data_IF_691871710877
#
_entry.id   IF_691871710877
#
_cell.length_a   1.000
_cell.length_b   1.000
_cell.length_c   1.000
_cell.angle_alpha   90.00
_cell.angle_beta   90.00
_cell.angle_gamma   90.00
#
_symmetry.space_group_name_H-M   'P 1'
#
loop_
_entity.id
_entity.type
_entity.pdbx_description
1 polymer ?
#
# COMPACT_ATOMS: atom_id res chain seq x y z
N UNK A 1 18.14 -14.76 -14.98
CA UNK A 1 17.72 -13.43 -14.58
C UNK A 1 16.25 -13.32 -15.93
N UNK A 2 15.56 -12.99 -15.74
CA UNK A 2 14.02 -13.17 -16.25
C UNK A 2 14.16 -12.14 -17.44
N UNK A 3 15.00 -11.03 -17.18
CA UNK A 3 15.05 -9.64 -18.19
C UNK A 3 16.09 -10.50 -19.55
N UNK A 4 15.35 -10.30 -20.23
CA UNK A 4 15.95 -10.84 -21.67
C UNK A 4 15.13 -9.76 -23.32
N UNK A 5 15.71 -9.52 -24.28
CA UNK A 5 15.34 -9.10 -24.83
C UNK A 5 13.52 -9.37 -25.94
N UNK A 6 14.10 -10.84 -25.48
CA UNK A 6 11.86 -11.36 -25.59
C UNK A 6 11.44 -10.76 -24.63
N UNK A 7 11.69 -10.68 -23.64
CA UNK A 7 10.81 -10.38 -22.44
C UNK A 7 11.09 -9.35 -22.20
N UNK A 8 11.91 -8.08 -22.51
CA UNK A 8 11.66 -6.80 -21.30
C UNK A 8 10.81 -6.03 -22.23
N UNK A 9 10.19 -5.83 -23.41
CA UNK A 9 8.96 -5.02 -23.63
C UNK A 9 7.62 -5.16 -23.06
N UNK A 10 7.40 -7.03 -22.68
CA UNK A 10 6.44 -7.18 -22.02
C UNK A 10 6.24 -6.79 -20.39
N UNK A 11 7.65 -6.90 -19.91
CA UNK A 11 8.25 -6.42 -18.56
C UNK A 11 7.54 -4.79 -18.33
N UNK A 12 8.40 -4.11 -19.28
CA UNK A 12 8.26 -2.59 -19.27
C UNK A 12 6.82 -2.41 -19.21
N UNK A 13 6.27 -3.01 -20.49
CA UNK A 13 4.98 -2.74 -20.07
C UNK A 13 3.96 -2.96 -18.85
N UNK A 14 4.73 -4.12 -18.47
CA UNK A 14 3.42 -4.56 -17.11
C UNK A 14 4.00 -3.36 -16.04
N UNK A 15 5.05 -2.86 -15.53
CA UNK A 15 5.37 -1.63 -14.78
C UNK A 15 5.03 -0.40 -15.27
N UNK A 16 4.93 0.41 -16.45
CA UNK A 16 4.14 1.26 -16.73
C UNK A 16 2.50 1.25 -16.62
N UNK A 17 2.10 0.04 -16.89
CA UNK A 17 0.87 -0.02 -16.43
C UNK A 17 0.38 0.16 -15.18
N UNK A 18 1.23 -0.90 -13.66
CA UNK A 18 1.17 -0.85 -12.67
C UNK A 18 1.60 0.18 -11.70
N UNK A 19 2.26 1.33 -12.03
CA UNK A 19 3.09 2.54 -11.85
C UNK A 19 2.43 2.98 -10.89
N UNK A 20 0.62 3.63 -11.76
CA UNK A 20 -0.28 4.63 -10.85
C UNK A 20 -0.78 3.49 -9.55
N UNK A 21 -0.15 2.31 -9.47
CA UNK A 21 -0.94 1.82 -8.10
C UNK A 21 -0.10 2.02 -6.65
N UNK A 22 1.14 2.27 -6.89
CA UNK A 22 2.08 3.20 -5.46
C UNK A 22 1.61 4.61 -4.98
N UNK A 23 1.19 5.34 -5.86
CA UNK A 23 -0.21 6.60 -5.18
C UNK A 23 -0.95 6.25 -5.27
N UNK A 24 -1.92 5.43 -5.87
CA UNK A 24 -2.86 4.97 -4.84
C UNK A 24 -3.15 3.71 -4.40
N UNK A 25 -2.20 3.58 -3.98
CA UNK A 25 -2.06 2.69 -2.20
C UNK A 25 -1.55 4.01 -1.25
N UNK A 26 -1.49 4.77 -1.39
CA UNK A 26 -0.94 5.73 -0.71
C UNK A 26 -2.26 6.77 -0.24
N UNK A 27 -2.90 7.29 -1.15
CA UNK A 27 -4.30 7.70 -1.19
C UNK A 27 -5.04 7.04 -0.69
N UNK A 28 -5.19 5.92 -0.90
CA UNK A 28 -6.16 5.08 -0.24
C UNK A 28 -6.05 4.58 1.66
N UNK A 29 -4.62 4.88 1.61
CA UNK A 29 -4.28 5.52 3.17
C UNK A 29 -5.01 6.98 3.99
N UNK A 30 -4.79 7.72 3.08
CA UNK A 30 -5.28 9.03 3.49
C UNK A 30 -6.61 8.99 3.57
N UNK A 31 -7.44 7.94 2.96
CA UNK A 31 -9.23 7.47 2.76
C UNK A 31 -9.53 7.14 4.05
N UNK A 32 -8.62 6.58 3.99
CA UNK A 32 -9.13 4.79 5.32
C UNK A 32 -8.50 6.09 6.71
N UNK A 33 -7.54 6.96 6.66
CA UNK A 33 -7.78 7.97 8.19
C UNK A 33 -8.38 9.32 7.51
N UNK A 34 -9.30 9.39 6.75
CA UNK A 34 -10.32 10.61 6.70
C UNK A 34 -10.39 10.97 7.89
N UNK A 35 -10.38 12.17 8.57
CA UNK A 35 -11.10 12.72 9.78
C UNK A 35 -10.42 12.40 10.95
N UNK A 36 -9.04 11.51 10.85
CA UNK A 36 -8.22 11.26 11.98
C UNK A 36 -7.17 12.40 12.26
N UNK A 37 -6.83 12.80 12.99
CA UNK A 37 -5.65 14.18 13.45
C UNK A 37 -4.89 13.72 14.09
N UNK A 38 -4.69 12.55 15.03
CA UNK A 38 -3.64 12.47 15.87
C UNK A 38 -2.14 12.22 15.15
N UNK A 39 -1.24 12.49 15.84
CA UNK A 39 0.55 12.47 15.50
C UNK A 39 0.38 11.12 14.75
N UNK A 40 -0.05 9.67 14.97
CA UNK A 40 0.44 8.97 14.58
C UNK A 40 -0.66 8.31 13.28
N UNK A 41 -1.81 9.21 12.94
CA UNK A 41 -2.09 9.51 11.73
C UNK A 41 -1.37 10.20 10.54
N UNK A 42 -1.06 11.36 11.06
CA UNK A 42 -0.11 11.89 10.40
C UNK A 42 1.18 10.76 9.79
N UNK A 43 1.87 10.28 10.69
CA UNK A 43 2.91 9.87 10.78
C UNK A 43 2.77 8.23 9.78
N UNK A 44 1.47 7.63 9.98
CA UNK A 44 1.34 6.88 8.90
C UNK A 44 1.12 7.91 7.23
N UNK A 45 0.50 8.72 7.39
CA UNK A 45 0.28 9.01 5.55
C UNK A 45 1.34 9.56 5.23
N UNK A 46 2.53 10.57 6.26
CA UNK A 46 3.82 10.06 5.61
C UNK A 46 4.49 9.43 5.05
N UNK A 47 4.27 8.36 6.38
CA UNK A 47 5.12 6.94 5.70
C UNK A 47 4.17 6.43 4.18
N UNK A 48 2.97 6.39 4.02
CA UNK A 48 2.49 6.49 2.77
C UNK A 48 3.19 7.03 1.87
N UNK A 49 3.04 8.43 1.89
CA UNK A 49 3.63 8.73 0.73
C UNK A 49 5.42 8.53 1.17
N UNK A 50 5.99 8.47 1.53
CA UNK A 50 7.44 7.93 1.78
C UNK A 50 7.42 6.45 0.75
N UNK A 51 6.35 5.91 1.12
CA UNK A 51 5.99 4.21 0.28
C UNK A 51 6.21 4.60 -1.34
N UNK A 52 5.21 5.73 -1.49
CA UNK A 52 4.90 5.80 -2.89
C UNK A 52 6.57 6.23 -3.90
N UNK A 53 6.44 7.15 -3.40
CA UNK A 53 7.63 8.09 -3.50
C UNK A 53 8.99 6.64 -3.74
N UNK A 54 9.18 6.46 -2.63
CA UNK A 54 10.39 5.08 -3.00
C UNK A 54 10.23 3.94 -4.03
N UNK A 55 8.55 3.43 -3.81
CA UNK A 55 8.47 2.71 -4.93
C UNK A 55 8.42 3.02 -5.91
N UNK A 56 7.77 4.17 -6.30
CA UNK A 56 8.11 4.64 -7.51
C UNK A 56 9.18 4.74 -7.78
N UNK A 57 10.19 5.24 -7.04
CA UNK A 57 11.44 5.53 -7.83
C UNK A 57 11.81 4.10 -8.47
N UNK A 58 11.88 3.40 -7.60
CA UNK A 58 12.76 1.89 -8.19
C UNK A 58 11.93 1.37 -9.02
N UNK A 59 10.36 1.43 -9.23
CA UNK A 59 9.87 0.97 -10.68
C UNK A 59 10.88 1.58 -11.51
N UNK A 60 10.31 3.05 -11.68
CA UNK A 60 11.22 3.75 -12.61
C UNK A 60 12.96 3.24 -13.00
N UNK A 61 13.22 2.87 -12.34
CA UNK A 61 14.54 2.49 -12.19
C UNK A 61 14.74 1.13 -12.82
N UNK A 62 13.77 -0.04 -12.16
CA UNK A 62 14.08 -1.27 -12.66
C UNK A 62 13.37 -1.47 -12.93
N UNK A 63 11.41 -1.44 -12.87
CA UNK A 63 10.82 -1.89 -13.76
C UNK A 63 10.91 -1.48 -15.30
N UNK A 64 11.18 0.01 -15.63
CA UNK A 64 11.53 0.78 -16.92
C UNK A 64 12.33 0.99 -17.70
N UNK A 65 13.56 1.48 -16.39
CA UNK A 65 14.71 1.87 -17.03
C UNK A 65 15.32 0.46 -17.89
N UNK A 66 15.53 -0.71 -16.75
CA UNK A 66 16.80 -1.45 -16.95
C UNK A 66 15.81 -2.86 -18.19
N UNK A 67 14.84 -2.89 -18.68
CA UNK A 67 14.25 -3.07 -19.45
C UNK A 67 14.55 -2.18 -20.97
N UNK A 68 14.04 -1.20 -21.05
CA UNK A 68 14.80 0.08 -21.62
C UNK A 68 16.15 -0.25 -22.34
N UNK A 69 17.01 -0.22 -21.37
CA UNK A 69 18.34 -0.30 -21.97
C UNK A 69 18.95 -1.84 -22.87
N UNK A 70 17.81 -2.81 -22.20
CA UNK A 70 18.17 -4.12 -23.08
C UNK A 70 17.31 -3.90 -24.10
N UNK A 71 16.24 -3.20 -24.57
CA UNK A 71 15.79 -2.95 -25.85
C UNK A 71 16.74 -2.32 -26.62
N UNK A 72 17.29 -1.43 -25.76
CA UNK A 72 17.97 -0.71 -27.24
C UNK A 72 19.23 -1.16 -27.52
N UNK A 73 19.78 -1.99 -26.37
CA UNK A 73 20.95 -2.85 -27.05
C UNK A 73 20.99 -3.63 -27.78
N UNK A 74 19.67 -4.54 -28.11
CA UNK A 74 19.16 -5.55 -29.08
C UNK A 74 19.12 -4.61 -29.89
N UNK A 75 18.37 -3.65 -30.14
CA UNK A 75 18.16 -2.74 -31.49
C UNK A 75 19.40 -2.11 -32.34
N UNK A 76 20.17 -2.09 -31.56
CA UNK A 76 21.84 -1.28 -31.78
C UNK A 76 22.77 -2.88 -32.32
N UNK A 77 22.53 -4.26 -31.93
CA UNK A 77 22.99 -4.89 -32.37
C UNK A 77 24.09 -5.09 -31.19
N UNK A 78 24.03 -4.65 -30.06
CA UNK A 78 25.10 -4.33 -28.78
C UNK A 78 25.04 -5.78 -27.65
N UNK A 79 26.09 -6.16 -27.21
CA UNK A 79 26.09 -7.04 -26.07
C UNK A 79 24.81 -6.60 -24.77
N UNK A 80 24.61 -7.23 -24.38
CA UNK A 80 23.33 -7.05 -23.37
C UNK A 80 24.21 -6.22 -21.90
N UNK A 81 23.76 -5.05 -21.71
CA UNK A 81 23.68 -4.04 -20.91
C UNK A 81 23.99 -4.43 -19.18
N UNK A 82 25.06 -3.95 -18.50
CA UNK A 82 25.26 -4.49 -17.02
C UNK A 82 23.94 -3.76 -16.14
N UNK A 83 22.90 -3.79 -16.26
CA UNK A 83 21.71 -3.68 -15.46
C UNK A 83 21.27 -3.95 -14.25
N UNK A 84 22.62 -5.13 -13.85
CA UNK A 84 22.41 -5.05 -12.56
C UNK A 84 22.72 -4.38 -11.52
N UNK A 85 23.39 -2.96 -11.64
CA UNK A 85 23.48 -1.81 -10.93
C UNK A 85 22.20 -1.49 -10.82
N UNK A 86 21.29 -1.18 -11.48
CA UNK A 86 20.03 -0.54 -11.43
C UNK A 86 19.59 -1.19 -10.66
N UNK A 87 19.36 -2.81 -10.72
CA UNK A 87 18.84 -3.60 -9.77
C UNK A 87 18.80 -3.43 -8.22
N UNK A 88 20.40 -3.36 -8.24
CA UNK A 88 20.80 -3.07 -6.27
C UNK A 88 20.05 -1.69 -6.24
N UNK A 89 20.68 -0.88 -6.85
CA UNK A 89 20.08 0.77 -6.47
C UNK A 89 18.65 0.43 -6.44
N UNK A 90 17.63 0.03 -7.25
CA UNK A 90 16.07 -0.63 -7.06
C UNK A 90 15.43 -1.26 -5.94
N UNK A 91 16.45 -2.07 -5.54
CA UNK A 91 16.22 -3.21 -4.11
C UNK A 91 16.42 -2.59 -3.00
N UNK A 92 17.46 -1.32 -3.09
CA UNK A 92 17.85 -0.68 -1.78
C UNK A 92 16.43 0.09 -1.39
N UNK A 93 15.93 1.12 -2.47
CA UNK A 93 15.20 1.98 -2.48
C UNK A 93 13.43 1.13 -2.00
N UNK A 94 13.32 0.01 -2.68
CA UNK A 94 12.01 -1.28 -2.55
C UNK A 94 12.14 -1.31 -0.99
N UNK A 95 13.41 -1.84 -0.56
CA UNK A 95 13.16 -2.28 1.23
C UNK A 95 12.86 -1.26 1.97
N UNK A 96 13.16 -0.14 1.75
CA UNK A 96 12.67 1.39 2.82
C UNK A 96 11.49 1.23 2.20
N UNK A 97 10.98 1.58 0.99
CA UNK A 97 9.46 1.60 0.22
C UNK A 97 8.85 0.60 1.71
N UNK A 98 8.89 -0.43 1.06
CA UNK A 98 8.11 -1.22 2.01
C UNK A 98 8.10 -1.37 3.26
N UNK A 99 9.35 -1.21 4.01
CA UNK A 99 9.04 -0.84 5.56
C UNK A 99 8.59 0.73 5.99
N UNK A 100 8.49 1.34 5.27
CA UNK A 100 7.30 2.17 4.85
C UNK A 100 6.19 2.32 4.88
N UNK A 101 5.67 1.54 4.14
CA UNK A 101 4.25 0.87 3.98
C UNK A 101 3.85 -0.24 5.25
N UNK A 102 4.79 -1.40 5.75
CA UNK A 102 4.01 -1.91 7.04
C UNK A 102 4.11 -1.18 8.03
N UNK A 103 4.93 0.06 8.47
CA UNK A 103 4.97 0.60 9.37
C UNK A 103 3.64 1.79 9.70
N UNK A 104 3.33 2.33 8.36
CA UNK A 104 2.31 3.23 8.00
C UNK A 104 1.04 2.64 7.99
N UNK A 105 0.69 1.53 7.82
CA UNK A 105 -0.26 0.08 8.02
C UNK A 105 -0.55 -0.10 9.34
N UNK A 106 1.07 -0.55 10.13
CA UNK A 106 0.63 -1.13 11.76
C UNK A 106 -0.21 0.14 12.07
N UNK A 107 0.47 1.61 12.10
CA UNK A 107 0.17 2.74 12.38
C UNK A 107 -1.35 3.08 12.44
N UNK A 108 -1.61 2.86 11.03
CA UNK A 108 -2.74 3.20 10.61
C UNK A 108 -3.93 2.49 11.42
N UNK A 109 -4.01 0.78 11.53
CA UNK A 109 -4.72 0.01 12.04
C UNK A 109 -4.68 0.12 13.77
N UNK A 110 -3.59 0.80 14.20
CA UNK A 110 -3.80 1.34 15.75
C UNK A 110 -4.35 2.56 15.70
N UNK A 111 -4.70 3.43 15.18
CA UNK A 111 -4.99 4.35 15.06
C UNK A 111 -6.72 3.80 14.62
N UNK A 112 -7.15 3.61 14.07
CA UNK A 112 -8.06 2.72 13.81
C UNK A 112 -9.19 1.60 14.73
N UNK A 113 -8.07 0.83 15.54
CA UNK A 113 -8.25 0.06 16.47
C UNK A 113 -8.95 1.00 17.17
N UNK A 114 -8.01 2.40 17.95
CA UNK A 114 -8.42 2.47 19.57
C UNK A 114 -9.69 3.38 19.26
N UNK A 115 -9.97 3.97 17.69
CA UNK A 115 -11.18 4.70 17.35
C UNK A 115 -12.30 3.76 17.55
N UNK A 116 -12.23 2.63 16.94
CA UNK A 116 -13.41 1.97 16.18
C UNK A 116 -13.79 0.74 17.37
N UNK A 117 -12.45 0.14 17.68
CA UNK A 117 -12.77 -0.75 18.53
C UNK A 117 -13.16 -2.14 17.63
N UNK A 118 -12.73 -2.29 16.63
CA UNK A 118 -12.95 -3.31 15.25
C UNK A 118 -12.21 -4.08 15.65
N UNK A 119 -12.51 -5.34 15.20
CA UNK A 119 -11.06 -6.26 15.19
C UNK A 119 -10.77 -6.11 13.51
N UNK A 120 -11.23 -5.58 12.50
CA UNK A 120 -11.07 -5.28 11.34
C UNK A 120 -9.95 -4.41 11.12
N UNK A 121 -9.81 -3.16 12.32
CA UNK A 121 -8.59 -2.80 11.89
C UNK A 121 -6.99 -3.23 11.97
N UNK A 122 -7.00 -4.22 13.88
CA UNK A 122 -5.72 -5.31 12.99
C UNK A 122 -5.43 -6.07 12.10
N UNK A 123 -6.28 -6.37 12.24
CA UNK A 123 -6.79 -7.83 10.65
C UNK A 123 -6.26 -6.87 9.57
N UNK A 124 -6.75 -5.96 8.94
CA UNK A 124 -6.07 -5.24 7.83
C UNK A 124 -4.73 -5.07 8.21
N UNK A 125 -4.59 -4.40 9.08
CA UNK A 125 -3.21 -4.08 9.13
C UNK A 125 -2.18 -5.16 9.02
N UNK A 126 -2.23 -6.50 9.60
CA UNK A 126 -2.16 -7.80 10.06
C UNK A 126 -1.81 -8.04 8.00
N UNK A 127 -2.99 -8.52 7.60
CA UNK A 127 -2.83 -8.76 6.22
C UNK A 127 -1.83 -8.07 5.34
N UNK A 128 -1.69 -6.25 4.87
CA UNK A 128 -0.93 -5.53 4.81
C UNK A 128 0.17 -6.03 4.75
N UNK A 129 1.26 -6.01 5.96
CA UNK A 129 2.53 -6.01 6.79
C UNK A 129 2.60 -7.60 6.52
N UNK A 130 1.67 -8.63 6.69
CA UNK A 130 1.93 -9.84 6.12
C UNK A 130 2.08 -9.88 4.46
N UNK A 131 1.57 -9.17 3.53
CA UNK A 131 1.93 -8.61 2.20
C UNK A 131 3.40 -8.29 2.01
N UNK A 132 3.64 -7.35 3.06
CA UNK A 132 4.97 -7.18 2.90
C UNK A 132 6.13 -7.66 2.57
N UNK A 133 5.86 -9.23 3.09
CA UNK A 133 7.36 -9.81 3.15
C UNK A 133 7.76 -10.29 1.74
N UNK A 134 6.50 -10.91 0.60
CA UNK A 134 6.61 -11.33 -0.76
C UNK A 134 6.43 -10.32 -1.33
N UNK A 135 6.14 -8.72 -1.01
CA UNK A 135 6.68 -7.41 -1.86
C UNK A 135 8.01 -7.45 -1.74
N UNK A 136 8.45 -7.92 -0.35
CA UNK A 136 10.15 -7.18 -0.31
C UNK A 136 11.27 -8.22 -1.16
N UNK A 137 10.90 -9.62 -0.89
CA UNK A 137 11.25 -10.58 -1.69
C UNK A 137 11.58 -10.94 -2.73
N UNK A 138 10.06 -10.85 -3.48
CA UNK A 138 9.90 -10.57 -4.63
C UNK A 138 9.13 -9.56 -5.80
N UNK A 139 9.49 -8.59 -5.49
CA UNK A 139 8.73 -7.33 -6.07
C UNK A 139 9.11 -7.49 -7.69
N UNK A 140 9.46 -8.24 -8.06
CA UNK A 140 10.46 -8.15 -9.65
C UNK A 140 9.75 -9.45 -10.02
N UNK A 141 8.95 -10.06 -9.49
CA UNK A 141 8.76 -11.24 -9.98
C UNK A 141 7.18 -11.31 -10.46
N UNK A 142 6.22 -11.63 -11.65
CA UNK A 142 5.37 -11.48 -11.92
C UNK A 142 3.82 -11.98 -10.91
N UNK A 143 3.84 -12.92 -10.88
CA UNK A 143 2.46 -13.64 -10.03
C UNK A 143 3.12 -13.24 -8.32
N UNK A 144 3.94 -13.27 -7.81
CA UNK A 144 3.95 -13.21 -6.32
C UNK A 144 3.74 -11.80 -5.99
N UNK A 145 4.43 -10.97 -6.89
CA UNK A 145 4.28 -9.70 -6.83
C UNK A 145 2.77 -9.13 -6.83
N UNK A 146 2.19 -9.24 -7.61
CA UNK A 146 0.74 -9.16 -7.92
C UNK A 146 -0.64 -10.03 -6.87
N UNK A 147 0.32 -10.97 -6.28
CA UNK A 147 -0.76 -11.64 -5.00
C UNK A 147 -0.56 -10.31 -3.85
N UNK A 148 0.62 -10.21 -3.53
CA UNK A 148 0.92 -9.15 -2.91
C UNK A 148 0.06 -7.77 -2.77
N UNK A 149 -0.16 -7.28 -4.26
CA UNK A 149 -0.92 -6.34 -4.33
C UNK A 149 -2.46 -6.72 -3.87
N UNK A 150 -2.82 -7.51 -4.53
CA UNK A 150 -4.04 -8.15 -4.40
C UNK A 150 -4.58 -8.42 -2.46
N UNK A 151 -3.39 -8.61 -1.70
CA UNK A 151 -3.30 -8.99 -0.18
C UNK A 151 -3.73 -7.56 0.12
N UNK A 152 -2.45 -6.82 -0.53
CA UNK A 152 -3.14 -4.76 0.05
C UNK A 152 -3.91 -4.57 0.13
N UNK A 153 -4.63 -4.45 -1.21
CA UNK A 153 -5.76 -4.00 -1.15
C UNK A 153 -7.12 -4.69 -0.55
N UNK A 154 -6.88 -5.83 0.02
CA UNK A 154 -7.84 -6.38 0.72
C UNK A 154 -7.79 -6.07 2.24
N UNK A 155 -6.39 -5.93 2.20
CA UNK A 155 -5.92 -5.06 4.19
C UNK A 155 -6.58 -3.87 3.98
N UNK A 156 -6.59 -2.92 2.96
CA UNK A 156 -7.15 -1.81 3.11
C UNK A 156 -8.65 -1.51 3.33
N UNK A 157 -9.41 -2.16 2.36
CA UNK A 157 -10.50 -3.13 2.38
C UNK A 157 -10.95 -3.14 4.00
N UNK A 158 -10.27 -3.83 4.65
CA UNK A 158 -10.65 -4.13 5.70
C UNK A 158 -10.77 -2.98 7.13
N UNK A 159 -9.81 -2.20 7.06
CA UNK A 159 -8.91 -1.55 7.54
C UNK A 159 -10.17 -0.08 7.29
N UNK A 160 -10.82 -0.04 6.20
CA UNK A 160 -12.29 1.04 5.85
C UNK A 160 -13.63 0.57 6.08
N UNK A 161 -13.41 -1.32 5.95
CA UNK A 161 -14.91 -1.97 6.81
C UNK A 161 -14.75 -1.54 8.27
N UNK A 162 -13.51 -1.43 9.03
CA UNK A 162 -13.64 -1.28 10.22
C UNK A 162 -14.07 0.27 10.48
N UNK A 163 -13.82 0.81 10.10
CA UNK A 163 -14.43 2.16 10.04
C UNK A 163 -16.21 2.13 9.77
N UNK A 164 -16.82 1.89 8.91
CA UNK A 164 -18.21 1.80 8.47
C UNK A 164 -19.07 0.96 9.30
N UNK A 165 -18.65 -0.22 9.89
CA UNK A 165 -19.20 -0.45 10.81
C UNK A 165 -19.03 0.22 12.18
N UNK A 166 -18.86 1.02 12.89
CA UNK A 166 -18.45 1.68 13.64
C UNK A 166 -19.74 2.80 13.34
N UNK A 167 -19.74 3.28 12.07
CA UNK A 167 -20.26 4.10 11.68
C UNK A 167 -21.93 4.09 11.75
N UNK A 168 -21.81 2.71 11.50
CA UNK A 168 -23.43 1.84 11.33
C UNK A 168 -23.74 1.67 12.52
N UNK A 169 -22.98 1.52 13.80
CA UNK A 169 -23.03 0.98 15.25
C UNK A 169 -23.92 2.49 15.89
N UNK A 170 -23.53 3.22 15.46
CA UNK A 170 -23.60 4.65 16.18
C UNK A 170 -25.02 5.33 15.57
N UNK A 171 -25.38 5.22 14.30
CA UNK A 171 -26.89 5.48 13.50
C UNK A 171 -27.49 4.56 14.45
N UNK A 172 -27.62 2.97 14.12
CA UNK A 172 -28.04 2.39 15.29
C UNK A 172 -28.57 2.29 16.61
N UNK A 173 -27.81 3.30 17.22
CA UNK A 173 -28.19 3.49 19.02
C UNK A 173 -29.37 4.49 18.79
N UNK A 174 -30.74 4.24 19.23
CA UNK A 174 -31.62 4.98 19.81
C UNK A 174 -31.46 6.05 20.66
N UNK A 175 -31.55 7.26 20.53
CA UNK A 175 -31.49 8.13 21.12
C UNK A 175 -32.23 8.04 22.60
N UNK A 176 -31.32 7.50 23.70
CA UNK A 176 -31.65 7.10 25.21
C UNK A 176 -32.06 8.47 25.81
N UNK A 177 -32.64 9.84 25.90
CA UNK A 177 -32.82 11.10 26.45
C UNK A 177 -34.13 11.45 25.91
N UNK A 178 -34.80 10.48 25.70
CA UNK A 178 -37.10 11.05 25.67
C UNK A 178 -37.70 10.20 26.95
N UNK A 179 -36.91 9.44 27.64
CA UNK A 179 -37.73 9.24 28.65
C UNK A 179 -37.50 10.06 30.20
N UNK A 180 -37.27 11.16 30.15
CA UNK A 180 -37.62 12.39 31.71
C UNK A 180 -39.21 11.96 31.75
N UNK A 181 -39.01 11.11 33.40
CA UNK A 181 -39.99 11.10 33.24
C UNK A 181 -40.64 12.95 33.95
N UNK A 182 -41.76 13.28 33.90
CA UNK A 182 -42.10 14.42 34.20
C UNK A 182 -42.50 14.57 35.54
N UNK A 183 -42.16 15.51 36.33
CA UNK A 183 -42.54 15.52 37.23
C UNK A 183 -44.02 16.15 37.94
N UNK A 184 -45.24 15.18 38.08
CA UNK A 184 -46.51 15.69 38.30
C UNK A 184 -46.22 16.58 39.43
N UNK A 185 -46.20 17.67 39.51
CA UNK A 185 -46.50 18.31 40.98
C UNK A 185 -47.72 18.06 41.46
N UNK A 186 -47.84 17.40 42.88
CA UNK A 186 -48.68 17.75 43.89
C UNK A 186 -47.94 18.31 45.00
#
# INVERSE_FOLDING_TARGET
>A
LFLDPDTAVRWQLGHLLLLPAFPLIAVALFVVLRGERSPAAWGARTLAVAYALLYGTLDTIAGIGAPQQVIRAAERGESPPPINDLFEIGDQLGHLGVYALGISATLAGLVLFLRTRSPLAPLGAAVIVAACYPFYRFHVFPYKGVLAMVAIGVGLALLEGSRQFSAAARTARPDRTSDTPHPSSR
#
